data_IF_652862744646
#
_entry.id   IF_652862744646
#
_cell.length_a   1.000
_cell.length_b   1.000
_cell.length_c   1.000
_cell.angle_alpha   90.00
_cell.angle_beta   90.00
_cell.angle_gamma   90.00
#
_symmetry.space_group_name_H-M   'P 1'
#
loop_
_entity.id
_entity.type
_entity.pdbx_description
1 polymer ?
#
# COMPACT_ATOMS: atom_id res chain seq x y z
N UNK A 1 4.95 -27.34 -12.89
CA UNK A 1 4.16 -27.09 -12.17
C UNK A 1 4.92 -26.62 -10.99
N UNK A 2 5.63 -28.11 -10.36
CA UNK A 2 6.39 -28.67 -8.91
C UNK A 2 7.49 -26.95 -9.02
N UNK A 3 8.56 -27.33 -9.88
CA UNK A 3 9.33 -26.37 -10.34
C UNK A 3 8.93 -24.62 -10.31
N UNK A 4 8.07 -23.92 -11.05
CA UNK A 4 7.59 -23.30 -10.46
C UNK A 4 6.89 -22.48 -9.65
N UNK A 5 6.80 -23.37 -8.61
CA UNK A 5 6.12 -23.19 -7.31
C UNK A 5 7.31 -23.05 -6.08
N UNK A 6 8.52 -24.34 -6.55
CA UNK A 6 9.77 -23.90 -5.96
C UNK A 6 10.41 -22.54 -6.08
N UNK A 7 10.47 -22.31 -7.19
CA UNK A 7 11.08 -20.88 -7.74
C UNK A 7 10.10 -19.72 -7.47
N UNK A 8 9.11 -19.68 -6.94
CA UNK A 8 8.60 -18.79 -6.78
C UNK A 8 8.10 -18.19 -5.00
N UNK A 9 9.01 -19.10 -4.21
CA UNK A 9 9.39 -19.27 -2.93
C UNK A 9 10.49 -19.16 -2.50
N UNK A 10 11.28 -19.33 -3.36
CA UNK A 10 12.76 -18.86 -3.32
C UNK A 10 13.04 -17.91 -2.77
N UNK A 11 13.94 -17.59 -1.49
CA UNK A 11 14.47 -16.86 -0.60
C UNK A 11 15.30 -15.59 -1.37
N UNK A 12 16.04 -16.18 -2.15
CA UNK A 12 17.02 -15.20 -2.80
C UNK A 12 16.14 -14.35 -3.93
N UNK A 13 15.45 -14.71 -4.60
CA UNK A 13 14.64 -14.41 -5.77
C UNK A 13 13.92 -13.20 -5.28
N UNK A 14 13.15 -13.00 -3.93
CA UNK A 14 12.47 -12.84 -3.54
C UNK A 14 12.70 -11.83 -2.74
N UNK A 15 13.74 -11.66 -2.16
CA UNK A 15 14.78 -10.09 -0.88
C UNK A 15 15.33 -9.64 -1.94
N UNK A 16 15.78 -10.45 -3.69
CA UNK A 16 15.93 -9.76 -4.60
C UNK A 16 14.91 -8.43 -5.18
N UNK A 17 13.87 -9.21 -5.56
CA UNK A 17 12.91 -8.84 -6.28
C UNK A 17 11.83 -7.70 -5.32
N UNK A 18 12.45 -7.83 -4.12
CA UNK A 18 11.42 -6.65 -2.85
C UNK A 18 12.92 -5.65 -3.07
N UNK A 19 13.68 -5.72 -3.17
CA UNK A 19 14.96 -4.45 -3.43
C UNK A 19 14.79 -3.49 -4.47
N UNK A 20 14.31 -4.75 -5.56
CA UNK A 20 14.45 -3.94 -6.89
C UNK A 20 13.05 -3.26 -6.81
N UNK A 21 12.17 -3.63 -6.61
CA UNK A 21 10.42 -3.23 -6.19
C UNK A 21 10.85 -1.69 -5.19
N UNK A 22 11.24 -1.83 -3.95
CA UNK A 22 11.79 -1.06 -3.03
C UNK A 22 12.25 0.44 -4.11
N UNK A 23 13.48 -0.07 -5.10
CA UNK A 23 14.09 1.25 -5.68
C UNK A 23 12.91 1.49 -6.73
N UNK A 24 12.06 1.31 -6.80
CA UNK A 24 10.78 2.23 -7.36
C UNK A 24 10.20 3.28 -6.36
N UNK A 25 9.68 2.45 -5.23
CA UNK A 25 8.89 2.82 -4.54
C UNK A 25 9.90 4.05 -3.82
N UNK A 26 11.23 4.59 -3.70
CA UNK A 26 12.30 5.27 -3.28
C UNK A 26 11.98 6.55 -4.76
N UNK A 27 12.30 5.76 -5.47
CA UNK A 27 11.38 7.30 -6.72
C UNK A 27 10.71 7.49 -6.92
N UNK A 28 9.16 7.41 -6.12
CA UNK A 28 8.17 7.51 -6.42
C UNK A 28 8.35 8.88 -5.42
N UNK A 29 8.56 8.24 -4.08
CA UNK A 29 8.80 9.10 -2.80
C UNK A 29 9.77 10.71 -3.02
N UNK A 30 10.88 10.29 -4.17
CA UNK A 30 11.88 11.25 -4.91
C UNK A 30 11.10 12.53 -5.49
N UNK A 31 10.28 11.72 -5.77
CA UNK A 31 8.95 12.71 -6.78
C UNK A 31 8.04 13.38 -6.14
N UNK A 32 7.96 12.84 -4.83
CA UNK A 32 6.76 13.56 -3.48
C UNK A 32 7.28 13.79 -2.38
N UNK A 33 8.32 14.44 -2.20
CA UNK A 33 9.21 14.70 -1.40
C UNK A 33 8.13 15.15 -0.34
N UNK A 34 6.98 16.16 -0.19
CA UNK A 34 6.51 16.41 0.64
C UNK A 34 5.39 15.61 1.16
N UNK A 35 5.19 14.84 0.40
CA UNK A 35 3.80 13.63 0.68
C UNK A 35 4.43 12.59 1.67
N UNK A 36 3.84 12.11 2.74
CA UNK A 36 4.25 11.04 3.41
C UNK A 36 3.86 9.66 2.99
N UNK A 37 5.06 8.94 2.90
CA UNK A 37 5.06 7.75 2.32
C UNK A 37 4.31 6.68 3.51
N UNK A 38 3.40 5.89 3.75
CA UNK A 38 2.95 4.93 4.13
C UNK A 38 2.71 3.59 3.45
N UNK A 39 3.11 2.49 4.16
CA UNK A 39 3.07 1.15 4.19
C UNK A 39 1.81 0.34 4.48
N UNK A 40 1.21 0.06 3.73
CA UNK A 40 -0.02 -0.69 3.52
C UNK A 40 0.66 -2.26 4.55
N UNK A 41 0.25 -2.20 5.93
CA UNK A 41 0.93 -3.00 6.29
C UNK A 41 0.93 -4.37 5.56
N UNK A 42 1.66 -5.32 6.47
CA UNK A 42 2.04 -6.78 5.43
C UNK A 42 3.00 -6.69 4.31
N UNK A 43 2.18 -6.25 3.41
CA UNK A 43 2.95 -5.97 2.37
C UNK A 43 3.53 -5.16 1.92
N UNK A 44 3.23 -4.25 2.01
CA UNK A 44 3.60 -2.68 1.92
C UNK A 44 4.78 -2.45 2.52
N UNK A 45 5.08 -2.90 3.85
CA UNK A 45 6.18 -3.03 4.76
C UNK A 45 7.47 -3.35 4.28
N UNK A 46 7.39 -4.58 3.28
CA UNK A 46 8.49 -4.50 2.50
C UNK A 46 9.21 -3.56 1.28
N UNK A 47 8.34 -2.42 1.37
CA UNK A 47 8.94 -1.59 -0.23
C UNK A 47 9.03 -0.35 0.79
N UNK A 48 8.94 0.47 1.81
CA UNK A 48 8.92 1.25 2.56
C UNK A 48 10.23 0.95 3.41
N UNK A 49 11.09 2.26 3.15
CA UNK A 49 12.41 1.88 4.53
C UNK A 49 11.81 2.64 5.62
N UNK A 50 11.99 2.06 7.01
CA UNK A 50 11.46 2.51 8.30
C UNK A 50 12.16 3.88 8.45
N UNK A 51 13.75 4.18 8.29
CA UNK A 51 14.41 5.58 7.51
C UNK A 51 13.87 6.18 7.92
N UNK A 52 13.37 6.34 6.35
CA UNK A 52 12.32 7.21 5.54
C UNK A 52 11.04 7.50 5.98
N UNK A 53 9.92 6.53 5.91
CA UNK A 53 8.87 7.04 6.61
C UNK A 53 8.45 7.63 7.90
N UNK A 54 9.63 7.17 8.74
CA UNK A 54 9.44 7.66 10.45
C UNK A 54 8.51 6.76 11.07
N UNK A 55 9.25 6.39 12.35
CA UNK A 55 8.82 5.73 13.36
C UNK A 55 7.49 5.65 14.30
N UNK A 56 6.79 6.83 13.90
CA UNK A 56 5.44 7.58 14.25
C UNK A 56 4.29 6.64 14.14
N UNK A 57 3.50 6.86 15.24
CA UNK A 57 2.30 5.87 15.18
C UNK A 57 1.16 5.82 13.99
N UNK A 58 1.65 7.03 13.23
CA UNK A 58 0.26 7.49 12.07
C UNK A 58 0.94 7.37 10.96
N UNK A 59 2.14 6.69 10.68
CA UNK A 59 2.92 6.06 9.49
C UNK A 59 2.52 4.79 8.78
N UNK A 60 1.46 4.71 8.78
CA UNK A 60 1.50 3.20 8.47
C UNK A 60 -0.09 3.08 8.16
N UNK A 61 -1.13 2.34 7.29
CA UNK A 61 -2.56 2.44 6.97
C UNK A 61 -2.22 0.45 7.01
N UNK A 62 -3.54 0.24 7.04
CA UNK A 62 -4.33 -1.14 6.81
C UNK A 62 -5.62 -1.53 6.11
N UNK A 63 -5.15 -1.21 5.03
CA UNK A 63 -6.62 -1.83 4.14
C UNK A 63 -6.22 -3.06 3.54
N UNK A 64 -7.59 -3.63 4.13
CA UNK A 64 -7.31 -4.98 3.93
C UNK A 64 -8.00 -5.45 2.10
N UNK A 65 -7.31 -6.28 1.20
CA UNK A 65 -7.51 -6.09 -0.04
C UNK A 65 -9.26 -7.03 0.09
N UNK A 66 -9.73 -7.82 1.15
CA UNK A 66 -10.96 -8.57 0.97
C UNK A 66 -12.23 -7.63 1.00
N UNK A 67 -12.04 -6.75 1.94
CA UNK A 67 -13.13 -5.44 1.63
C UNK A 67 -12.97 -4.85 0.44
N UNK A 68 -12.56 -5.20 -0.46
CA UNK A 68 -12.43 -4.96 -1.91
C UNK A 68 -12.58 -5.86 -2.88
N UNK A 69 -12.86 -7.26 -2.43
CA UNK A 69 -12.86 -8.55 -3.51
C UNK A 69 -13.65 -8.10 -4.06
N UNK A 70 -13.83 -9.11 -5.26
CA UNK A 70 -14.99 -9.13 -6.63
C UNK A 70 -16.31 -9.77 -6.03
N UNK A 71 -17.10 -8.94 -5.72
CA UNK A 71 -18.51 -9.31 -4.93
C UNK A 71 -18.85 -9.16 -3.72
N UNK A 72 -17.46 -9.16 -2.92
CA UNK A 72 -17.57 -8.67 -1.50
C UNK A 72 -16.62 -7.51 -1.12
N UNK A 73 -17.49 -6.31 -1.24
CA UNK A 73 -16.66 -4.63 -0.84
C UNK A 73 -17.62 -4.30 0.58
N UNK A 74 -16.88 -3.29 1.63
CA UNK A 74 -17.30 -3.04 2.21
C UNK A 74 -16.47 -1.46 2.95
N UNK A 75 -16.95 -1.11 4.35
CA UNK A 75 -16.43 0.23 5.05
C UNK A 75 -16.28 -0.77 6.25
N UNK A 76 -15.57 -1.02 6.46
CA UNK A 76 -14.93 -1.90 7.60
C UNK A 76 -14.48 -0.66 8.86
N UNK A 77 -16.26 -0.69 9.73
CA UNK A 77 -15.79 0.31 11.28
C UNK A 77 -15.05 -0.27 12.27
N UNK A 78 -14.46 -1.20 12.36
CA UNK A 78 -13.33 -2.23 13.11
C UNK A 78 -11.93 -1.50 12.53
N UNK A 79 -11.85 -1.07 11.70
CA UNK A 79 -10.43 -0.98 10.90
C UNK A 79 -10.79 0.05 10.00
N UNK A 80 -11.04 1.35 9.78
CA UNK A 80 -11.49 2.85 9.55
C UNK A 80 -10.38 3.69 8.79
N UNK A 81 -9.32 3.09 9.63
CA UNK A 81 -8.11 3.87 8.38
C UNK A 81 -8.53 5.49 9.07
N UNK A 82 -9.05 5.81 10.01
CA UNK A 82 -9.30 7.33 10.72
C UNK A 82 -7.83 8.08 10.96
N UNK A 83 -6.93 7.27 11.17
CA UNK A 83 -6.00 8.03 12.05
C UNK A 83 -4.67 8.55 10.97
N UNK A 84 -5.15 8.35 9.43
CA UNK A 84 -4.62 9.05 8.73
C UNK A 84 -5.10 10.00 7.94
N UNK A 85 -6.47 10.11 8.63
CA UNK A 85 -6.96 11.54 8.08
C UNK A 85 -6.22 12.84 9.12
N UNK A 86 -5.87 12.98 9.99
CA UNK A 86 -4.94 14.42 10.41
C UNK A 86 -3.46 14.22 9.38
N UNK A 87 -3.02 13.27 9.34
CA UNK A 87 -1.73 13.54 7.85
C UNK A 87 -2.40 13.82 7.00
N UNK A 88 -3.04 13.76 6.28
CA UNK A 88 -4.15 13.86 5.13
C UNK A 88 -4.44 15.88 5.25
N UNK A 89 -4.72 15.96 6.44
CA UNK A 89 -5.08 18.06 7.07
C UNK A 89 -3.98 17.98 7.15
N UNK A 90 -2.81 17.72 7.52
CA UNK A 90 -1.91 18.55 7.48
C UNK A 90 -0.89 18.53 6.29
N UNK A 91 -0.68 17.06 5.54
CA UNK A 91 0.11 16.93 4.26
C UNK A 91 -0.39 17.51 3.06
N UNK A 92 -1.85 17.31 3.30
CA UNK A 92 -2.64 17.58 1.86
C UNK A 92 -2.37 16.85 0.68
N UNK A 93 -1.66 15.52 1.28
CA UNK A 93 -2.03 14.11 0.37
C UNK A 93 -0.80 13.05 0.81
N UNK A 94 -0.90 11.85 0.48
CA UNK A 94 -0.45 10.66 1.05
C UNK A 94 0.39 9.91 -0.04
N UNK A 95 1.69 9.15 0.20
CA UNK A 95 2.25 8.16 -0.71
C UNK A 95 1.33 6.44 -0.10
N UNK A 96 0.56 6.35 -0.25
CA UNK A 96 0.08 4.47 0.06
C UNK A 96 0.43 3.57 -0.59
N UNK A 97 1.87 2.62 -0.12
CA UNK A 97 2.52 1.51 -0.83
C UNK A 97 1.68 0.14 -0.34
N UNK A 98 1.60 -0.48 -1.50
CA UNK A 98 0.86 -1.75 -1.05
C UNK A 98 1.59 -2.60 -2.76
N UNK A 99 1.37 -4.02 -2.78
CA UNK A 99 1.56 -5.08 -3.86
C UNK A 99 0.62 -6.37 -4.27
N UNK A 100 0.92 -6.36 -5.32
CA UNK A 100 0.20 -7.82 -5.28
C UNK A 100 0.80 -8.94 -5.91
N UNK A 101 0.85 -10.10 -5.93
CA UNK A 101 0.74 -11.41 -6.80
C UNK A 101 0.71 -11.31 -8.23
N UNK A 102 1.19 -12.22 -9.13
CA UNK A 102 1.29 -12.35 -10.60
C UNK A 102 -0.27 -12.35 -10.84
N UNK A 103 -0.19 -11.96 -11.93
CA UNK A 103 -1.45 -11.93 -12.85
C UNK A 103 -2.08 -10.30 -12.48
N UNK A 104 -2.26 -9.79 -11.24
CA UNK A 104 -2.84 -8.79 -10.86
C UNK A 104 -2.26 -7.26 -11.39
N UNK A 105 -2.67 -6.22 -11.86
CA UNK A 105 -1.74 -4.67 -12.11
C UNK A 105 -1.37 -4.19 -10.97
N UNK A 106 -2.70 -4.60 -9.73
CA UNK A 106 -2.62 -3.96 -8.65
C UNK A 106 -3.26 -4.58 -8.05
N UNK A 107 -2.75 -4.29 -6.01
CA UNK A 107 -4.06 -4.70 -5.14
C UNK A 107 -5.07 -4.76 -4.89
N UNK A 108 -6.12 -5.12 -4.91
CA UNK A 108 -7.32 -5.04 -4.16
C UNK A 108 -7.56 -3.77 -3.47
N UNK A 109 -6.82 -3.85 -2.64
CA UNK A 109 -6.59 -2.96 -1.42
C UNK A 109 -6.22 -1.46 -1.91
N UNK A 110 -5.43 -1.30 -2.99
CA UNK A 110 -5.54 0.10 -3.90
C UNK A 110 -6.13 0.35 -5.23
N UNK A 111 -6.64 -0.63 -5.77
CA UNK A 111 -8.24 -0.44 -6.68
C UNK A 111 -9.17 -0.66 -6.12
N UNK A 112 -9.53 -0.98 -4.75
CA UNK A 112 -10.95 -0.96 -4.45
C UNK A 112 -11.04 -0.28 -3.11
N UNK A 113 -10.83 -1.06 -2.39
CA UNK A 113 -10.82 -0.72 -0.72
C UNK A 113 -10.28 0.82 -0.23
N UNK A 114 -8.92 1.16 -1.14
CA UNK A 114 -8.53 2.86 -0.77
C UNK A 114 -9.93 3.70 -1.79
N UNK A 115 -10.22 3.25 -3.01
CA UNK A 115 -11.38 4.36 -3.29
C UNK A 115 -12.69 4.08 -2.60
N UNK A 116 -13.01 2.99 -1.55
CA UNK A 116 -13.90 2.91 -1.16
C UNK A 116 -14.27 3.98 0.11
N UNK A 117 -13.14 4.08 0.64
CA UNK A 117 -12.73 4.81 1.83
C UNK A 117 -12.60 5.98 1.23
N UNK A 118 -11.71 6.44 0.62
CA UNK A 118 -12.14 8.00 0.43
C UNK A 118 -13.20 8.66 0.24
N UNK A 119 -14.32 7.38 -0.90
CA UNK A 119 -15.65 8.02 -1.10
C UNK A 119 -16.45 8.11 0.23
N UNK A 120 -16.11 7.14 0.93
CA UNK A 120 -17.14 7.12 2.42
C UNK A 120 -17.08 8.27 2.94
N UNK A 121 -15.46 8.43 3.29
CA UNK A 121 -14.37 9.76 3.90
C UNK A 121 -15.23 11.03 3.70
N UNK A 122 -15.11 10.97 2.08
CA UNK A 122 -15.59 12.40 1.67
C UNK A 122 -17.16 12.67 1.87
N UNK A 123 -18.15 11.72 1.77
CA UNK A 123 -19.75 11.42 1.75
C UNK A 123 -20.36 11.80 3.48
N UNK A 124 -19.19 11.31 4.40
CA UNK A 124 -19.55 11.30 5.88
C UNK A 124 -18.83 12.62 6.41
N UNK A 125 -18.00 13.06 5.79
CA UNK A 125 -17.55 14.92 6.51
C UNK A 125 -18.57 15.54 5.25
N UNK A 126 -19.31 15.94 3.88
CA UNK A 126 -19.98 16.20 3.69
C UNK A 126 -21.49 16.65 4.58
N UNK A 127 -21.72 15.44 5.51
CA UNK A 127 -23.19 14.68 5.66
C UNK A 127 -22.76 15.88 7.22
N UNK A 128 -22.26 15.35 8.03
CA UNK A 128 -21.41 15.79 9.08
C UNK A 128 -21.66 17.84 9.11
N UNK A 129 -20.96 17.94 8.22
CA UNK A 129 -20.38 19.74 7.94
C UNK A 129 -21.11 20.21 6.92
N UNK A 130 -22.59 20.14 6.63
CA UNK A 130 -23.19 20.49 4.96
C UNK A 130 -22.77 22.21 5.10
N UNK A 131 -21.63 22.58 4.29
CA UNK A 131 -21.13 23.96 4.18
C UNK A 131 -21.08 24.10 2.23
N UNK A 132 -20.71 25.79 2.57
CA UNK A 132 -21.08 26.42 1.22
C UNK A 132 -19.69 25.60 0.42
N UNK A 133 -18.58 25.66 1.07
CA UNK A 133 -17.29 25.03 1.05
C UNK A 133 -17.97 23.21 0.39
N UNK A 134 -17.84 22.53 1.10
CA UNK A 134 -18.18 21.12 0.98
C UNK A 134 -19.07 20.86 0.17
N UNK A 135 -20.03 21.79 -0.24
CA UNK A 135 -21.23 21.49 -1.38
C UNK A 135 -20.78 21.23 -2.72
N UNK A 136 -19.59 21.74 -3.21
CA UNK A 136 -18.87 21.09 -4.39
C UNK A 136 -18.05 20.32 -4.45
N UNK A 137 -17.86 19.25 -3.51
CA UNK A 137 -16.88 18.49 -3.35
C UNK A 137 -17.27 17.15 -4.07
N UNK A 138 -16.44 16.87 -5.68
CA UNK A 138 -16.81 15.75 -6.06
C UNK A 138 -16.29 14.15 -4.98
N UNK A 139 -17.90 13.72 -4.25
CA UNK A 139 -18.11 12.84 -3.33
C UNK A 139 -18.32 11.26 -4.38
N UNK A 140 -18.20 11.08 -5.38
CA UNK A 140 -17.89 10.00 -6.48
C UNK A 140 -16.63 9.00 -6.08
N UNK A 141 -17.25 7.67 -6.34
CA UNK A 141 -16.05 6.76 -6.60
C UNK A 141 -15.04 7.02 -7.24
N UNK A 142 -14.02 6.80 -7.70
CA UNK A 142 -13.04 6.74 -8.56
C UNK A 142 -12.46 5.15 -8.40
N UNK A 143 -12.56 4.92 -9.34
CA UNK A 143 -11.99 3.60 -9.53
C UNK A 143 -10.95 3.32 -10.92
N UNK A 144 -9.90 2.70 -10.73
CA UNK A 144 -8.58 2.72 -11.81
C UNK A 144 -9.42 2.49 -13.03
N UNK A 145 -9.53 2.80 -14.07
CA UNK A 145 -10.27 2.48 -15.69
C UNK A 145 -9.03 1.18 -15.91
N UNK A 146 -9.88 0.19 -16.73
CA UNK A 146 -9.01 -0.95 -16.70
C UNK A 146 -8.20 -2.20 -15.65
N UNK A 147 -8.76 -2.26 -14.26
CA UNK A 147 -8.60 -2.64 -13.60
C UNK A 147 -10.28 -2.91 -12.43
N UNK A 148 -10.77 -1.99 -12.40
CA UNK A 148 -12.37 -1.97 -12.16
C UNK A 148 -13.28 -2.50 -13.21
N UNK A 149 -14.04 -2.90 -13.40
CA UNK A 149 -15.18 -2.74 -14.38
C UNK A 149 -16.20 -1.68 -14.48
N UNK A 150 -16.76 -1.27 -15.47
CA UNK A 150 -17.69 -0.66 -14.64
C UNK A 150 -18.94 -0.86 -14.42
N UNK A 151 -19.43 -2.47 -14.40
CA UNK A 151 -20.71 -3.00 -13.89
C UNK A 151 -19.90 -3.29 -12.33
N UNK A 152 -18.95 -3.34 -11.67
CA UNK A 152 -18.61 -3.34 -10.02
C UNK A 152 -18.65 -1.52 -9.91
N UNK A 153 -17.77 -0.63 -10.96
CA UNK A 153 -18.14 -0.18 -10.19
C UNK A 153 -19.20 0.64 -9.36
N UNK A 154 -20.34 0.63 -10.54
CA UNK A 154 -21.80 0.66 -10.06
C UNK A 154 -22.19 0.24 -8.71
N UNK A 155 -21.77 -0.69 -8.86
CA UNK A 155 -22.64 -1.99 -7.91
C UNK A 155 -21.77 -1.45 -6.61
N UNK A 156 -20.42 -0.58 -6.71
CA UNK A 156 -19.39 -0.55 -5.25
C UNK A 156 -20.59 1.05 -4.77
N UNK A 157 -20.44 1.79 -6.24
CA UNK A 157 -20.85 3.06 -5.89
C UNK A 157 -22.72 3.41 -4.97
N UNK A 158 -23.53 2.31 -5.61
CA UNK A 158 -24.30 2.16 -5.21
C UNK A 158 -24.46 1.91 -3.29
N UNK A 159 -23.38 1.18 -2.58
CA UNK A 159 -23.34 0.70 -1.59
C UNK A 159 -22.94 2.22 -0.71
N UNK A 160 -21.99 3.23 -1.48
CA UNK A 160 -20.97 4.16 -0.87
C UNK A 160 -22.07 5.07 0.79
N UNK A 161 -23.51 5.58 0.21
CA UNK A 161 -24.08 5.96 1.21
C UNK A 161 -24.51 5.14 2.32
N UNK A 162 -24.98 4.19 2.14
CA UNK A 162 -25.10 3.19 3.42
C UNK A 162 -23.77 3.09 4.16
N UNK A 163 -22.68 3.01 3.61
CA UNK A 163 -21.28 2.86 4.62
C UNK A 163 -20.91 4.24 5.14
N UNK A 164 -20.95 5.41 4.55
CA UNK A 164 -21.27 6.88 4.98
C UNK A 164 -22.31 7.28 6.07
N UNK A 165 -23.36 6.27 6.24
CA UNK A 165 -24.87 6.74 7.08
C UNK A 165 -23.86 6.03 8.52
N UNK A 166 -23.19 4.46 8.26
CA UNK A 166 -22.99 4.26 9.58
C UNK A 166 -21.16 4.42 10.03
N UNK A 167 -20.62 5.55 9.06
CA UNK A 167 -20.00 6.12 9.66
C UNK A 167 -20.33 7.37 10.65
N UNK A 168 -21.22 7.91 9.98
CA UNK A 168 -21.46 9.42 10.88
C UNK A 168 -22.47 9.49 11.86
N UNK A 169 -23.40 7.92 11.83
CA UNK A 169 -23.93 7.55 13.04
C UNK A 169 -22.66 6.52 14.00
N UNK A 170 -21.66 6.31 13.76
CA UNK A 170 -20.68 5.90 15.18
C UNK A 170 -20.18 6.70 15.75
N UNK A 171 -19.06 6.76 16.76
CA UNK A 171 -18.60 7.91 18.04
C UNK A 171 -17.77 8.38 17.21
N UNK A 172 -17.03 7.89 15.69
CA UNK A 172 -15.82 8.20 15.52
C UNK A 172 -15.48 9.92 15.56
N UNK A 173 -14.75 10.29 15.99
CA UNK A 173 -14.39 11.83 15.50
C UNK A 173 -14.09 12.01 14.17
N UNK A 174 -14.34 12.62 12.78
CA UNK A 174 -13.71 13.09 11.91
C UNK A 174 -12.93 14.50 12.24
N UNK A 175 -11.49 14.90 11.95
CA UNK A 175 -10.85 15.82 11.27
C UNK A 175 -11.72 16.82 10.52
N UNK A 176 -11.39 18.07 10.47
CA UNK A 176 -11.88 18.89 9.20
C UNK A 176 -10.81 18.48 8.26
N UNK A 177 -11.51 18.49 7.23
CA UNK A 177 -10.95 18.05 5.58
C UNK A 177 -11.17 19.23 5.05
N UNK A 178 -10.37 19.87 4.24
CA UNK A 178 -11.02 21.17 3.55
C UNK A 178 -11.33 20.85 2.08
N UNK A 179 -10.95 19.57 1.91
CA UNK A 179 -11.04 19.21 0.12
C UNK A 179 -11.21 18.03 0.39
N UNK A 180 -11.56 17.20 -0.53
CA UNK A 180 -12.06 16.23 -0.95
C UNK A 180 -10.83 15.15 -1.02
N UNK A 181 -10.57 13.88 -0.86
CA UNK A 181 -9.99 12.94 -0.94
C UNK A 181 -10.60 12.38 -2.39
N UNK A 182 -8.96 12.17 -3.10
CA UNK A 182 -9.33 11.53 -4.35
C UNK A 182 -7.75 10.54 -4.51
N UNK A 183 -8.24 9.52 -5.22
CA UNK A 183 -7.56 7.98 -5.02
C UNK A 183 -6.06 8.48 -6.52
N UNK A 184 -5.20 8.26 -6.63
CA UNK A 184 -4.85 8.60 -7.90
C UNK A 184 -4.04 6.64 -7.87
N UNK A 185 -3.42 6.04 -9.24
CA UNK A 185 -2.68 5.11 -9.20
C UNK A 185 -1.55 5.13 -9.64
N UNK A 186 -0.45 4.99 -9.01
CA UNK A 186 1.24 4.83 -9.82
C UNK A 186 1.43 3.70 -9.66
N UNK A 187 2.11 2.79 -11.10
CA UNK A 187 2.79 1.90 -10.88
C UNK A 187 3.70 1.46 -12.03
N UNK A 188 4.67 0.77 -11.81
CA UNK A 188 5.96 0.76 -12.10
C UNK A 188 6.08 0.64 -13.98
N UNK A 189 4.80 1.09 -14.76
CA UNK A 189 4.62 1.47 -16.04
C UNK A 189 4.82 2.35 -15.73
N UNK A 190 4.31 3.48 -14.99
CA UNK A 190 3.56 4.53 -14.93
C UNK A 190 5.21 5.73 -15.89
N UNK A 191 5.45 5.86 -16.75
CA UNK A 191 6.74 6.36 -17.14
C UNK A 191 6.79 7.78 -16.99
N UNK A 192 5.85 8.89 -16.60
CA UNK A 192 6.13 10.07 -15.94
C UNK A 192 5.04 9.80 -14.79
N UNK A 193 5.60 10.45 -13.48
CA UNK A 193 4.74 10.55 -12.59
C UNK A 193 3.89 11.79 -12.54
N UNK A 194 2.56 12.02 -12.47
CA UNK A 194 1.42 13.19 -12.45
C UNK A 194 2.17 13.93 -11.46
N UNK A 195 2.37 15.41 -12.50
CA UNK A 195 2.06 16.66 -11.27
C UNK A 195 0.74 16.55 -10.87
N UNK A 196 1.03 17.03 -9.66
CA UNK A 196 -0.38 17.75 -9.20
C UNK A 196 -0.03 19.51 -8.99
N UNK A 197 -1.22 20.07 -8.76
CA UNK A 197 -0.93 21.47 -8.72
C UNK A 197 -0.48 22.01 -7.46
N UNK A 198 -0.07 23.31 -7.17
CA UNK A 198 0.00 23.75 -6.09
C UNK A 198 -1.12 24.03 -4.57
N UNK A 199 -0.50 23.80 -3.55
CA UNK A 199 -1.79 23.62 -2.66
C UNK A 199 -2.73 24.50 -2.66
N UNK A 200 -2.27 25.63 -3.05
CA UNK A 200 -3.19 26.64 -2.91
C UNK A 200 -4.43 26.75 -4.44
N UNK A 201 -4.29 25.93 -5.26
CA UNK A 201 -5.06 25.73 -6.37
C UNK A 201 -5.65 24.39 -6.57
N UNK A 202 -5.49 23.29 -5.28
CA UNK A 202 -5.75 22.01 -5.29
C UNK A 202 -7.24 21.77 -5.09
N UNK A 203 -7.96 20.94 -5.90
CA UNK A 203 -9.26 20.55 -5.77
C UNK A 203 -9.32 19.39 -4.98
N UNK A 204 -8.79 19.26 -4.52
CA UNK A 204 -9.10 17.55 -3.70
C UNK A 204 -7.19 17.44 -3.63
N UNK A 205 -7.42 16.07 -2.09
CA UNK A 205 -6.49 16.28 -1.37
C UNK A 205 -6.16 14.28 -1.68
N UNK A 206 -4.63 14.69 -2.64
CA UNK A 206 -3.95 13.06 -3.31
C UNK A 206 -4.18 12.07 -2.14
N UNK A 207 -4.76 11.14 -2.37
CA UNK A 207 -4.12 9.57 -2.09
C UNK A 207 -3.39 8.83 -3.23
N UNK A 208 -2.13 8.56 -2.87
CA UNK A 208 -1.86 8.17 -4.35
C UNK A 208 -1.28 6.43 -3.89
N UNK A 209 -2.69 5.39 -4.72
CA UNK A 209 -1.88 4.23 -4.73
C UNK A 209 -1.07 3.99 -5.37
N UNK A 210 0.11 3.71 -4.96
CA UNK A 210 1.14 2.98 -5.10
C UNK A 210 1.36 1.41 -5.44
N UNK A 211 1.30 1.19 -6.05
CA UNK A 211 1.41 -0.55 -6.52
C UNK A 211 3.08 -0.67 -6.70
N UNK A 212 4.00 -1.27 -5.52
CA UNK A 212 5.12 -1.42 -5.88
C UNK A 212 5.36 -2.21 -6.52
N UNK A 213 5.11 -3.69 -7.02
CA UNK A 213 5.40 -4.28 -7.95
C UNK A 213 5.17 -4.41 -9.45
N UNK A 214 6.02 -4.54 -10.48
CA UNK A 214 5.81 -4.47 -12.18
C UNK A 214 4.64 -5.65 -12.15
N UNK A 215 4.17 -5.48 -13.20
CA UNK A 215 3.16 -6.63 -13.97
C UNK A 215 4.09 -7.10 -14.63
N UNK A 216 4.01 -8.79 -14.29
CA UNK A 216 4.42 -9.61 -15.29
C UNK A 216 2.98 -10.73 -16.15
N UNK A 217 3.02 -11.03 -17.20
CA UNK A 217 2.20 -11.59 -18.05
C UNK A 217 2.56 -12.51 -18.35
N UNK A 218 3.92 -13.18 -17.77
CA UNK A 218 4.79 -14.51 -18.64
C UNK A 218 5.22 -15.37 -16.85
N UNK A 219 4.56 -14.62 -16.08
CA UNK A 219 4.82 -15.02 -14.53
C UNK A 219 6.57 -15.23 -14.24
N UNK A 220 7.44 -14.78 -14.70
CA UNK A 220 8.21 -14.87 -14.60
C UNK A 220 9.40 -14.01 -15.52
N UNK A 221 10.29 -12.97 -15.27
CA UNK A 221 11.57 -12.35 -15.73
C UNK A 221 12.69 -12.46 -14.97
N UNK A 222 13.86 -13.26 -15.89
CA UNK A 222 15.06 -13.31 -15.43
C UNK A 222 15.68 -11.88 -15.34
N UNK A 223 16.65 -11.41 -14.77
CA UNK A 223 17.18 -10.40 -14.69
C UNK A 223 18.81 -10.78 -15.60
N UNK A 224 19.26 -9.72 -16.07
CA UNK A 224 20.39 -9.68 -16.53
C UNK A 224 21.51 -10.29 -15.25
N UNK A 225 21.53 -10.08 -14.52
CA UNK A 225 22.47 -10.21 -13.27
C UNK A 225 21.79 -11.10 -11.77
N UNK A 226 21.49 -12.36 -12.32
CA UNK A 226 21.52 -13.87 -11.06
C UNK A 226 20.72 -14.23 -10.48
N UNK A 227 19.14 -13.29 -10.75
CA UNK A 227 17.74 -13.54 -9.94
C UNK A 227 16.56 -13.56 -11.10
N UNK A 228 15.47 -14.32 -10.29
CA UNK A 228 14.22 -14.63 -11.19
C UNK A 228 13.60 -13.64 -10.52
N UNK A 229 12.97 -12.50 -11.09
CA UNK A 229 11.89 -11.41 -10.51
C UNK A 229 10.77 -12.31 -10.02
N UNK A 230 9.93 -12.10 -8.95
CA UNK A 230 8.55 -12.36 -8.61
C UNK A 230 7.96 -11.21 -7.89
N UNK A 231 6.97 -10.69 -9.13
CA UNK A 231 6.15 -9.80 -8.54
C UNK A 231 5.20 -9.97 -7.19
N UNK A 232 5.16 -8.91 -6.31
CA UNK A 232 4.81 -9.09 -5.25
C UNK A 232 5.19 -10.36 -4.26
N UNK A 233 6.41 -10.05 -4.09
CA UNK A 233 7.70 -10.56 -3.64
C UNK A 233 7.16 -10.47 -2.19
N UNK A 234 6.71 -9.59 -1.52
CA UNK A 234 6.35 -9.17 0.14
C UNK A 234 5.50 -9.99 0.37
N UNK A 235 3.94 -10.65 -0.27
CA UNK A 235 3.17 -11.24 0.45
C UNK A 235 3.17 -12.58 0.61
N UNK A 236 2.52 -13.11 1.41
CA UNK A 236 2.52 -14.22 2.21
C UNK A 236 4.15 -15.19 3.10
N UNK A 237 5.00 -13.48 3.53
CA UNK A 237 6.21 -14.01 3.82
C UNK A 237 5.96 -15.02 5.07
N UNK A 238 5.14 -15.42 5.73
CA UNK A 238 4.76 -16.49 6.85
C UNK A 238 4.94 -17.67 5.47
N UNK A 239 5.12 -17.95 4.34
CA UNK A 239 5.80 -18.78 3.42
C UNK A 239 6.59 -19.68 3.25
N UNK A 240 7.69 -18.30 3.03
CA UNK A 240 8.69 -18.21 2.44
C UNK A 240 10.30 -17.45 3.33
N UNK A 241 9.52 -16.68 4.32
CA UNK A 241 10.86 -15.64 4.62
C UNK A 241 11.17 -16.29 5.91
N UNK A 242 11.29 -17.81 5.99
CA UNK A 242 11.96 -18.03 7.17
C UNK A 242 11.84 -17.29 8.52
N UNK A 243 10.92 -16.99 9.09
CA UNK A 243 10.64 -15.92 10.00
C UNK A 243 11.12 -14.19 10.07
N UNK A 244 12.30 -14.07 8.93
CA UNK A 244 12.10 -12.93 8.88
C UNK A 244 11.46 -11.73 8.10
N UNK A 245 11.12 -10.62 8.98
CA UNK A 245 9.96 -9.57 8.93
C UNK A 245 10.80 -8.46 8.08
N UNK A 246 10.01 -7.65 7.76
CA UNK A 246 10.21 -5.93 6.79
C UNK A 246 11.42 -5.17 7.72
N UNK A 247 11.04 -5.17 8.80
CA UNK A 247 12.36 -4.72 9.64
C UNK A 247 13.71 -5.22 9.77
N UNK A 248 13.70 -6.30 9.94
CA UNK A 248 14.76 -7.20 9.89
C UNK A 248 15.49 -6.81 8.70
N UNK A 249 15.12 -7.63 7.37
CA UNK A 249 15.39 -7.53 6.24
C UNK A 249 15.84 -5.67 5.79
N UNK A 250 15.57 -4.53 6.21
CA UNK A 250 15.45 -3.38 6.21
C UNK A 250 16.69 -2.76 7.28
N UNK A 251 16.86 -3.65 8.43
CA UNK A 251 18.07 -3.10 9.36
C UNK A 251 18.93 -4.17 8.79
N UNK A 252 19.02 -5.23 8.00
CA UNK A 252 20.59 -6.03 7.16
C UNK A 252 20.37 -5.95 5.37
N UNK A 253 19.58 -4.94 5.32
CA UNK A 253 19.63 -4.89 3.72
C UNK A 253 20.62 -4.71 2.92
N UNK A 254 21.66 -4.06 3.17
CA UNK A 254 22.97 -4.74 2.59
C UNK A 254 23.52 -6.26 2.77
N UNK A 255 23.53 -6.43 3.84
CA UNK A 255 24.20 -7.73 4.05
C UNK A 255 23.75 -8.93 3.64
N UNK A 256 22.01 -9.35 3.53
CA UNK A 256 21.29 -10.11 2.94
C UNK A 256 21.70 -9.92 1.59
N UNK A 257 21.33 -8.75 0.67
CA UNK A 257 21.53 -8.35 -0.75
C UNK A 257 22.64 -8.82 -1.18
N UNK A 258 24.12 -8.73 -0.51
CA UNK A 258 25.68 -9.19 -0.65
C UNK A 258 25.83 -10.86 -0.82
N UNK A 259 24.58 -11.39 -0.06
CA UNK A 259 25.30 -12.90 0.20
C UNK A 259 24.79 -13.77 -1.10
N UNK A 260 25.96 -14.94 -0.90
CA UNK A 260 25.20 -15.90 -2.24
C UNK A 260 23.83 -16.35 -1.69
N UNK A 261 23.61 -17.36 -2.68
CA UNK A 261 21.94 -17.83 -2.92
C UNK A 261 22.22 -19.42 -1.96
N UNK A 262 23.07 -19.49 -1.79
CA UNK A 262 23.43 -20.92 -0.84
C UNK A 262 23.30 -20.32 0.35
N UNK A 263 24.30 -19.42 0.33
CA UNK A 263 24.76 -18.70 2.10
C UNK A 263 23.42 -18.25 2.68
N UNK A 264 22.35 -17.63 1.72
CA UNK A 264 21.47 -16.51 2.38
C UNK A 264 20.38 -17.15 3.37
N UNK A 265 20.22 -18.48 3.59
CA UNK A 265 19.33 -19.28 4.45
C UNK A 265 19.93 -19.48 5.38
N UNK A 266 21.24 -19.75 5.65
CA UNK A 266 22.20 -19.15 7.15
C UNK A 266 22.05 -17.82 7.53
N UNK A 267 22.58 -17.38 6.94
CA UNK A 267 22.30 -15.84 7.34
C UNK A 267 21.06 -15.26 7.77
N UNK A 268 20.00 -15.81 6.99
CA UNK A 268 18.64 -15.25 7.64
C UNK A 268 18.27 -15.56 8.83
N UNK A 269 18.75 -17.29 9.21
CA UNK A 269 18.24 -18.04 10.25
C UNK A 269 19.22 -17.32 11.48
N UNK A 270 20.35 -16.82 11.57
CA UNK A 270 21.23 -16.04 12.03
C UNK A 270 20.46 -14.60 12.48
N UNK A 271 20.50 -13.80 11.53
CA UNK A 271 19.36 -12.75 11.72
C UNK A 271 18.06 -12.66 12.81
N UNK A 272 17.40 -13.79 12.41
CA UNK A 272 16.48 -13.83 13.02
C UNK A 272 16.60 -14.86 14.23
N UNK A 273 17.27 -15.67 14.77
CA UNK A 273 17.74 -16.08 16.11
C UNK A 273 17.94 -15.02 16.78
N UNK A 274 19.12 -13.90 16.28
CA UNK A 274 19.50 -12.57 17.17
C UNK A 274 18.53 -12.05 17.49
N UNK A 275 17.61 -11.94 16.85
CA UNK A 275 16.25 -10.91 17.24
C UNK A 275 15.60 -11.33 18.29
N UNK A 276 15.43 -12.74 18.69
CA UNK A 276 14.73 -13.25 19.20
C UNK A 276 15.52 -13.52 20.66
N UNK A 277 16.63 -13.40 20.47
CA UNK A 277 17.78 -13.24 22.27
C UNK A 277 17.64 -11.81 22.14
N UNK A 278 17.87 -10.78 21.63
CA UNK A 278 17.23 -9.66 22.37
C UNK A 278 16.10 -9.03 22.62
N UNK A 279 14.82 -9.81 22.47
CA UNK A 279 13.94 -9.74 22.79
C UNK A 279 13.56 -10.84 24.43
N UNK A 280 14.30 -11.01 24.77
CA UNK A 280 14.02 -11.80 26.15
C UNK A 280 15.16 -11.10 27.43
N UNK A 281 14.30 -10.18 27.75
CA UNK A 281 15.00 -9.61 29.10
C UNK A 281 15.66 -10.70 29.88
N UNK A 282 17.00 -10.12 29.81
CA UNK A 282 17.82 -10.93 30.58
C UNK A 282 17.65 -10.77 32.28
N UNK A 283 16.62 -11.40 32.82
CA UNK A 283 16.47 -12.13 34.58
C UNK A 283 15.62 -10.37 34.92
#
# INVERSE_FOLDING_TARGET
>A
MESIRKESQDLYNRLHSIAEDATFVEQAQRAYPDLPLLPNLRCGAWYADPTTTGHSFSHWAYFKSTDGHTGNWGFNLRRPNLHILPLLAQHRGIVLVDSTRAGKRMPDSLSKTVPIWCAVINRAIHRLKPSSETANWNNKLYTPPGVVSAQEHDRIESRLDGWADDLVASFYRLPELTLPLRPIWITPSTSVFPEFLDVGDRKYIPVICLSASKQIFDGMERRAHAFTYIQGSGDDHELWGMGLTPDLFWQNREKILNESREGLPVLVRSIVSASREELVPTG
#
